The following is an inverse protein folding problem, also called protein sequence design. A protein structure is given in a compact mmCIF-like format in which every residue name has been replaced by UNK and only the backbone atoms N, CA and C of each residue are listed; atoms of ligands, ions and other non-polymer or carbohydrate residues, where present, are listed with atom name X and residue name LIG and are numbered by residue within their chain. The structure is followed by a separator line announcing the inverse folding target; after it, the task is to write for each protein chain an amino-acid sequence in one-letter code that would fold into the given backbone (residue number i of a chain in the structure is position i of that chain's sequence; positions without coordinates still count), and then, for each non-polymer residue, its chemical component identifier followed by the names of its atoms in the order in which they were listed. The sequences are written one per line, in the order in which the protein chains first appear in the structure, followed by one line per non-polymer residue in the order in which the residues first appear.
data_IF_120362215739
#
_entry.id   IF_120362215739
#
_cell.length_a   1.000
_cell.length_b   1.000
_cell.length_c   1.000
_cell.angle_alpha   90.00
_cell.angle_beta   90.00
_cell.angle_gamma   90.00
#
_symmetry.space_group_name_H-M   'P 1'
#
loop_
_entity.id
_entity.type
_entity.pdbx_description
1 polymer ?
#
# COMPACT_ATOMS: atom_id res chain seq x y z
N UNK A 1 -48.65 -30.94 16.92
CA UNK A 1 -46.87 -31.38 16.82
C UNK A 1 -45.80 -30.42 16.36
N UNK A 2 -46.51 -29.17 17.19
CA UNK A 2 -46.23 -27.60 16.74
C UNK A 2 -45.23 -26.93 17.37
N UNK A 3 -45.08 -27.78 18.67
CA UNK A 3 -43.81 -26.76 19.54
C UNK A 3 -42.35 -26.56 18.72
N UNK A 4 -42.01 -28.34 18.37
CA UNK A 4 -40.42 -28.02 17.98
C UNK A 4 -40.33 -27.39 16.44
N UNK A 5 -41.50 -27.03 15.28
CA UNK A 5 -41.78 -26.47 14.43
C UNK A 5 -41.32 -24.59 14.68
N UNK A 6 -42.21 -23.96 16.05
CA UNK A 6 -42.19 -22.86 16.61
C UNK A 6 -40.35 -22.79 16.69
N UNK A 7 -40.18 -23.53 17.67
CA UNK A 7 -38.60 -23.10 18.11
C UNK A 7 -37.67 -23.42 16.88
N UNK A 8 -37.72 -24.18 16.18
CA UNK A 8 -36.92 -24.08 14.97
C UNK A 8 -37.32 -22.64 13.90
N UNK A 9 -38.30 -22.21 13.83
CA UNK A 9 -38.62 -21.56 13.15
C UNK A 9 -38.21 -19.98 13.93
N UNK A 10 -38.14 -19.95 15.10
CA UNK A 10 -37.10 -18.89 16.15
C UNK A 10 -35.62 -18.97 16.08
N UNK A 11 -35.57 -20.11 15.54
CA UNK A 11 -33.91 -20.37 15.70
C UNK A 11 -33.13 -19.66 14.57
N UNK A 12 -33.86 -19.91 13.53
CA UNK A 12 -33.65 -19.63 12.29
C UNK A 12 -33.55 -17.77 12.12
N UNK A 13 -35.30 -17.26 12.33
CA UNK A 13 -35.35 -15.85 12.15
C UNK A 13 -33.62 -15.37 12.99
N UNK A 14 -33.73 -15.66 14.94
CA UNK A 14 -32.39 -15.28 15.00
C UNK A 14 -31.27 -15.46 14.59
N UNK A 15 -30.72 -16.07 13.95
CA UNK A 15 -29.89 -16.55 12.90
C UNK A 15 -29.59 -15.36 11.85
N UNK A 16 -30.69 -15.30 11.45
CA UNK A 16 -30.79 -14.39 10.24
C UNK A 16 -30.43 -12.78 10.38
N UNK A 17 -31.36 -12.47 11.47
CA UNK A 17 -31.16 -11.20 12.66
C UNK A 17 -29.19 -11.24 12.87
N UNK A 18 -28.98 -11.81 13.25
CA UNK A 18 -27.52 -11.95 14.06
C UNK A 18 -26.67 -11.96 12.50
N UNK A 19 -26.90 -12.95 11.70
CA UNK A 19 -26.09 -12.27 10.14
C UNK A 19 -26.35 -11.21 9.85
N UNK A 20 -27.60 -10.71 9.62
CA UNK A 20 -28.10 -9.17 9.09
C UNK A 20 -27.19 -7.95 9.68
N UNK A 21 -27.08 -8.30 10.98
CA UNK A 21 -26.37 -7.57 11.84
C UNK A 21 -24.96 -7.27 11.40
N UNK A 22 -24.29 -8.58 11.66
CA UNK A 22 -22.85 -9.00 11.70
C UNK A 22 -22.39 -8.69 10.10
N UNK A 23 -23.13 -8.80 9.02
CA UNK A 23 -22.96 -8.30 7.51
C UNK A 23 -22.50 -6.71 7.56
N UNK A 24 -24.07 -6.27 8.05
CA UNK A 24 -23.79 -4.46 8.46
C UNK A 24 -22.49 -4.34 9.22
N UNK A 25 -22.35 -5.02 10.27
CA UNK A 25 -21.34 -4.51 10.72
C UNK A 25 -19.70 -4.77 9.95
N UNK A 26 -19.83 -5.37 9.17
CA UNK A 26 -18.23 -5.77 8.26
C UNK A 26 -18.72 -4.76 7.05
N UNK A 27 -20.28 -4.83 6.79
CA UNK A 27 -19.72 -3.30 5.62
C UNK A 27 -19.92 -1.73 5.89
N UNK A 28 -19.46 -1.93 7.42
CA UNK A 28 -19.13 -0.43 8.25
C UNK A 28 -18.46 0.19 7.59
N UNK A 29 -17.60 -0.16 6.69
CA UNK A 29 -16.38 0.46 5.84
C UNK A 29 -16.95 0.85 4.40
N UNK A 30 -17.98 -0.58 3.94
CA UNK A 30 -18.34 -0.17 2.15
C UNK A 30 -19.34 1.31 2.13
N UNK A 31 -19.93 1.66 3.15
CA UNK A 31 -20.60 2.99 2.62
C UNK A 31 -19.96 4.48 3.53
N UNK A 32 -18.87 4.46 3.88
CA UNK A 32 -17.81 5.50 4.28
C UNK A 32 -16.98 5.68 3.55
N UNK A 33 -16.48 4.46 3.07
CA UNK A 33 -15.93 4.39 1.73
C UNK A 33 -16.65 5.04 -0.03
N UNK A 34 -17.59 4.61 0.20
CA UNK A 34 -18.26 4.99 -0.82
C UNK A 34 -18.79 6.86 -0.54
N UNK A 35 -18.71 6.91 0.14
CA UNK A 35 -18.98 8.41 0.30
C UNK A 35 -17.54 9.63 -0.04
N UNK A 36 -16.35 8.58 0.38
CA UNK A 36 -15.34 9.26 0.39
C UNK A 36 -15.19 9.29 -1.24
N UNK A 37 -15.83 8.51 -2.33
CA UNK A 37 -15.45 9.53 -3.33
C UNK A 37 -14.01 8.93 -4.06
N UNK A 38 -13.16 7.84 -3.26
CA UNK A 38 -11.51 7.63 -3.59
C UNK A 38 -11.55 7.38 -5.15
N UNK A 39 -10.41 8.19 -6.20
CA UNK A 39 -10.34 7.93 -7.43
C UNK A 39 -10.28 6.38 -7.73
N UNK A 40 -10.42 5.74 -8.65
CA UNK A 40 -9.64 4.28 -9.16
C UNK A 40 -8.27 4.40 -9.05
N UNK A 41 -7.73 3.59 -7.89
CA UNK A 41 -6.42 2.92 -8.51
C UNK A 41 -5.78 2.98 -10.00
N UNK A 42 -4.53 4.18 -10.14
CA UNK A 42 -3.72 4.02 -11.12
C UNK A 42 -3.20 2.49 -11.02
N UNK A 43 -2.61 2.01 -12.03
CA UNK A 43 -1.77 1.16 -12.51
C UNK A 43 -0.19 0.92 -11.57
N UNK A 44 -0.07 1.90 -11.86
CA UNK A 44 1.48 2.48 -10.82
C UNK A 44 1.39 2.01 -9.11
N UNK A 45 0.25 2.32 -8.61
CA UNK A 45 0.09 1.66 -7.07
C UNK A 45 -0.26 0.53 -6.90
N UNK A 46 -0.90 -0.05 -7.87
CA UNK A 46 -0.85 -1.76 -7.91
C UNK A 46 0.50 -2.33 -8.21
N UNK A 47 1.35 -1.67 -8.71
CA UNK A 47 2.72 -2.39 -9.16
C UNK A 47 3.62 -1.60 -7.63
N UNK A 48 3.43 -0.54 -6.94
CA UNK A 48 4.15 -0.13 -5.95
C UNK A 48 3.48 -1.01 -4.84
N UNK A 49 2.19 -1.10 -4.99
CA UNK A 49 2.09 -2.45 -3.68
C UNK A 49 2.63 -3.46 -3.80
N UNK A 50 2.99 -3.81 -4.65
CA UNK A 50 3.89 -5.74 -4.50
C UNK A 50 5.18 -5.36 -3.73
N UNK A 51 5.36 -4.31 -4.07
CA UNK A 51 6.80 -4.16 -3.06
C UNK A 51 6.37 -4.44 -0.99
N UNK A 52 5.27 -4.16 -0.75
CA UNK A 52 4.74 -5.03 0.60
C UNK A 52 4.69 -6.20 0.61
N UNK A 53 4.18 -7.27 -0.95
CA UNK A 53 4.72 -8.65 -1.09
C UNK A 53 6.25 -9.05 -0.61
N UNK A 54 6.86 -8.06 -1.37
CA UNK A 54 8.61 -8.28 -1.78
C UNK A 54 9.27 -8.58 0.06
N UNK A 55 8.31 -7.56 1.06
CA UNK A 55 9.12 -8.13 2.80
C UNK A 55 9.12 -9.31 3.27
N UNK A 56 8.20 -10.33 2.63
CA UNK A 56 8.43 -11.59 3.08
C UNK A 56 9.71 -12.22 2.71
N UNK A 57 10.62 -11.94 1.18
CA UNK A 57 12.11 -12.27 1.39
C UNK A 57 13.32 -11.98 2.44
N UNK A 58 12.67 -10.21 2.40
CA UNK A 58 13.48 -10.05 3.41
C UNK A 58 13.26 -10.88 5.07
N UNK A 59 11.89 -11.30 5.23
CA UNK A 59 11.89 -12.24 6.45
C UNK A 59 12.52 -13.21 6.37
N UNK A 60 12.58 -13.87 5.38
CA UNK A 60 12.97 -15.14 5.13
C UNK A 60 14.29 -14.93 5.32
N UNK A 61 15.34 -14.20 4.40
CA UNK A 61 16.19 -13.76 4.34
C UNK A 61 16.79 -13.81 5.68
N UNK A 62 16.32 -12.87 6.84
CA UNK A 62 17.21 -12.40 8.53
C UNK A 62 16.86 -13.52 9.44
N UNK A 63 15.86 -14.94 8.92
CA UNK A 63 15.65 -15.61 10.01
C UNK A 63 16.21 -16.87 9.58
N UNK A 64 17.35 -16.69 8.40
CA UNK A 64 17.77 -17.94 7.91
C UNK A 64 18.86 -17.49 7.53
N UNK A 65 19.62 -16.28 7.50
CA UNK A 65 20.87 -15.63 7.07
C UNK A 65 21.38 -16.07 5.42
N UNK A 66 19.39 -15.96 4.52
CA UNK A 66 20.04 -16.33 3.54
C UNK A 66 19.96 -15.11 2.45
N UNK A 67 21.65 -14.89 1.76
CA UNK A 67 21.95 -13.92 1.17
C UNK A 67 21.10 -13.61 -0.20
N UNK A 68 20.52 -14.66 -0.70
CA UNK A 68 19.89 -14.83 -2.46
C UNK A 68 18.85 -14.24 -1.43
N UNK A 69 17.96 -14.38 -1.07
CA UNK A 69 17.05 -14.03 -0.72
C UNK A 69 16.75 -12.35 -0.27
N UNK A 70 17.78 -11.66 0.57
CA UNK A 70 18.36 -10.51 0.73
C UNK A 70 18.22 -9.78 -0.70
N UNK A 71 19.47 -10.73 -1.41
CA UNK A 71 19.30 -9.54 -2.90
C UNK A 71 18.18 -9.65 -4.02
N UNK A 72 17.78 -10.65 -3.18
CA UNK A 72 15.81 -10.70 -4.45
C UNK A 72 15.32 -9.62 -3.47
N UNK A 73 14.74 -8.90 -2.19
CA UNK A 73 14.75 -8.36 -1.80
C UNK A 73 14.81 -6.78 -1.71
N UNK A 74 16.47 -6.85 -1.90
CA UNK A 74 17.04 -5.65 -2.65
C UNK A 74 16.46 -5.08 -3.61
N UNK A 75 16.64 -6.11 -4.65
CA UNK A 75 16.17 -5.71 -6.08
C UNK A 75 14.77 -5.54 -6.33
N UNK A 76 13.86 -6.14 -5.82
CA UNK A 76 12.58 -5.78 -5.59
C UNK A 76 12.06 -4.60 -5.08
N UNK A 77 12.65 -4.08 -4.14
CA UNK A 77 12.58 -2.90 -3.55
C UNK A 77 12.73 -1.87 -5.03
N UNK A 78 14.43 -2.04 -5.05
CA UNK A 78 14.72 -0.85 -6.41
C UNK A 78 13.70 -0.87 -7.44
N UNK A 79 12.94 -2.19 -8.20
CA UNK A 79 12.24 -2.38 -8.83
C UNK A 79 10.54 -1.91 -8.83
N UNK A 80 10.25 -2.38 -7.73
CA UNK A 80 8.46 -2.01 -7.36
C UNK A 80 8.38 -1.08 -6.11
N UNK A 81 9.52 -0.86 -5.57
CA UNK A 81 9.55 0.36 -4.70
C UNK A 81 9.84 1.52 -5.44
N UNK A 82 10.60 1.93 -5.94
CA UNK A 82 11.26 3.16 -6.00
C UNK A 82 10.91 3.67 -7.31
N UNK A 83 10.68 2.68 -8.68
CA UNK A 83 10.24 2.81 -9.96
C UNK A 83 9.21 3.19 -10.04
N UNK A 84 7.98 2.76 -9.62
CA UNK A 84 6.71 2.80 -9.77
C UNK A 84 6.54 4.90 -8.55
N UNK A 85 7.42 4.86 -7.56
CA UNK A 85 7.11 6.31 -7.07
C UNK A 85 8.00 7.43 -7.94
N UNK A 86 8.90 6.75 -8.64
CA UNK A 86 9.68 8.37 -9.83
C UNK A 86 8.88 8.53 -11.00
N UNK A 87 8.06 7.14 -11.67
CA UNK A 87 7.50 7.24 -12.22
C UNK A 87 6.03 7.75 -12.02
N UNK A 88 4.99 8.09 -10.66
CA UNK A 88 4.38 8.82 -10.05
C UNK A 88 4.76 10.72 -10.23
N UNK A 89 5.86 10.46 -9.85
CA UNK A 89 6.60 11.96 -9.77
C UNK A 89 6.03 12.92 -10.82
N UNK A 90 6.89 12.06 -12.50
CA UNK A 90 6.72 12.65 -13.39
C UNK A 90 5.52 12.45 -14.08
N UNK A 91 4.80 12.05 -13.32
CA UNK A 91 3.68 11.51 -14.07
C UNK A 91 2.40 13.38 -13.52
N UNK A 92 2.43 13.50 -11.88
CA UNK A 92 1.77 14.16 -11.65
C UNK A 92 2.32 15.52 -11.56
N UNK A 93 4.10 15.81 -12.22
CA UNK A 93 4.82 16.99 -12.32
C UNK A 93 3.70 18.17 -12.93
N UNK A 94 3.38 17.83 -13.65
CA UNK A 94 2.75 19.11 -14.24
C UNK A 94 1.12 19.57 -13.48
N UNK A 95 0.72 18.45 -13.05
CA UNK A 95 -0.34 19.58 -12.25
C UNK A 95 0.05 20.04 -10.54
N UNK A 96 0.92 19.66 -10.44
CA UNK A 96 1.81 19.43 -9.01
C UNK A 96 2.27 21.57 -9.09
N UNK A 97 2.99 21.27 -10.68
CA UNK A 97 3.41 22.54 -10.90
C UNK A 97 2.80 23.54 -11.07
N UNK A 98 1.18 23.35 -12.07
CA UNK A 98 0.47 24.30 -12.18
C UNK A 98 0.31 24.73 -10.74
N UNK A 99 -0.53 23.72 -9.94
CA UNK A 99 -0.82 24.52 -8.49
C UNK A 99 -0.19 25.26 -7.45
N UNK A 100 1.34 24.82 -7.95
CA UNK A 100 1.89 25.35 -7.16
C UNK A 100 2.66 26.90 -7.14
N UNK A 101 2.62 27.20 -9.12
CA UNK A 101 3.86 28.10 -9.40
C UNK A 101 2.58 29.00 -10.72
N UNK A 102 1.30 28.27 -11.06
CA UNK A 102 0.54 28.86 -12.43
C UNK A 102 0.02 30.17 -11.74
N UNK A 103 0.05 31.33 -11.99
CA UNK A 103 -1.43 32.31 -11.84
C UNK A 103 -1.78 32.26 -12.53
N UNK A 104 -2.38 31.30 -13.16
CA UNK A 104 -3.78 31.06 -14.39
C UNK A 104 -4.63 30.51 -13.71
N UNK A 105 -5.68 30.99 -13.12
CA UNK A 105 -7.30 30.57 -12.69
C UNK A 105 -7.45 29.18 -13.22
N UNK A 106 -7.64 29.43 -14.57
CA UNK A 106 -8.22 28.68 -15.31
C UNK A 106 -7.64 26.88 -15.81
N UNK A 107 -6.42 27.69 -15.27
CA UNK A 107 -5.40 26.14 -15.64
C UNK A 107 -5.29 25.55 -14.13
N UNK A 108 -5.55 26.13 -13.08
CA UNK A 108 -5.92 25.70 -11.52
C UNK A 108 -6.80 25.12 -11.33
N UNK A 109 -7.98 25.83 -12.15
CA UNK A 109 -9.33 24.94 -12.04
C UNK A 109 -9.75 23.48 -12.90
N UNK A 110 -8.62 23.43 -14.07
CA UNK A 110 -8.84 22.03 -14.28
C UNK A 110 -7.84 21.03 -13.95
N UNK A 111 -7.19 21.39 -12.81
CA UNK A 111 -6.25 20.13 -12.35
C UNK A 111 -6.92 19.08 -11.97
N UNK A 112 -6.59 17.79 -11.02
CA UNK A 112 -7.34 16.92 -10.83
C UNK A 112 -7.36 16.76 -9.40
N UNK A 113 -8.74 17.11 -8.74
CA UNK A 113 -9.03 17.01 -7.23
C UNK A 113 -9.37 16.31 -6.76
N UNK A 114 -9.02 15.73 -5.62
CA UNK A 114 -9.41 14.53 -4.61
C UNK A 114 -10.71 15.44 -3.30
N UNK A 115 -12.22 15.35 -3.21
CA UNK A 115 -12.57 16.27 -2.75
C UNK A 115 -12.38 17.96 -3.16
N UNK A 116 -11.65 18.90 -1.78
CA UNK A 116 -10.99 19.76 -2.29
C UNK A 116 -9.74 20.17 -2.11
N UNK A 117 -8.78 18.99 -2.15
CA UNK A 117 -7.71 18.75 -2.37
C UNK A 117 -6.70 18.54 -3.75
N UNK A 118 -6.23 19.36 -3.94
CA UNK A 118 -5.42 18.80 -5.22
C UNK A 118 -4.14 17.32 -5.19
N UNK A 119 -4.90 16.65 -6.31
CA UNK A 119 -4.98 15.33 -6.16
C UNK A 119 -3.44 14.71 -6.44
N UNK A 120 -2.83 15.39 -7.30
CA UNK A 120 -1.27 15.60 -7.28
C UNK A 120 -0.41 15.62 -6.48
N UNK A 121 -0.64 16.92 -5.36
CA UNK A 121 0.23 16.90 -4.31
C UNK A 121 0.01 16.04 -3.00
N UNK A 122 -1.20 15.53 -2.71
CA UNK A 122 -1.28 14.23 -1.93
C UNK A 122 -0.85 13.33 -2.66
N UNK A 123 -0.79 13.13 -4.12
CA UNK A 123 0.25 11.75 -3.96
C UNK A 123 2.05 12.39 -3.51
N UNK A 124 2.51 13.79 -3.84
CA UNK A 124 3.55 14.24 -3.44
C UNK A 124 3.65 13.96 -2.13
N UNK A 125 3.26 14.56 -1.09
CA UNK A 125 2.94 13.86 0.39
C UNK A 125 3.35 12.33 0.85
N UNK A 126 2.32 11.54 -0.15
CA UNK A 126 2.81 10.05 0.28
C UNK A 126 4.15 9.49 -0.61
N UNK A 127 4.39 9.87 -1.48
CA UNK A 127 5.60 9.41 -2.38
C UNK A 127 6.93 9.84 -0.92
N UNK A 128 6.71 10.99 -0.58
CA UNK A 128 7.65 11.60 0.44
C UNK A 128 8.21 10.66 1.73
N UNK A 129 7.19 10.21 2.14
CA UNK A 129 6.67 9.68 3.01
C UNK A 129 7.56 8.06 2.53
N UNK A 130 7.01 7.11 1.70
CA UNK A 130 6.70 6.17 0.85
C UNK A 130 8.25 5.53 0.40
N UNK A 131 9.34 6.97 0.18
CA UNK A 131 10.58 7.25 -0.67
C UNK A 131 11.55 6.79 1.00
N UNK A 132 11.17 7.37 2.21
CA UNK A 132 11.59 7.51 3.27
C UNK A 132 11.80 6.54 4.11
N UNK A 133 10.81 5.65 4.19
CA UNK A 133 10.59 3.88 4.26
C UNK A 133 11.23 3.03 3.49
N UNK A 134 11.58 3.06 2.04
CA UNK A 134 12.19 2.45 1.50
C UNK A 134 13.44 2.77 1.65
N UNK A 135 14.04 3.61 1.91
CA UNK A 135 15.35 4.19 1.52
C UNK A 135 15.95 4.09 3.15
N UNK A 136 14.85 3.84 4.28
CA UNK A 136 15.95 3.01 5.44
C UNK A 136 15.69 1.52 5.61
N UNK A 137 14.42 0.99 5.11
CA UNK A 137 14.58 -0.91 4.43
C UNK A 137 15.72 -1.10 3.52
N UNK A 138 16.09 -0.08 2.93
CA UNK A 138 17.35 -0.47 1.98
C UNK A 138 18.66 -0.41 2.49
N UNK A 139 18.77 1.01 3.15
CA UNK A 139 20.01 0.64 3.96
C UNK A 139 20.43 -0.19 5.15
N UNK A 140 19.43 -0.75 5.90
CA UNK A 140 19.07 -1.62 6.80
C UNK A 140 19.78 -2.97 6.33
N UNK A 141 18.95 -3.47 4.95
CA UNK A 141 19.16 -4.65 3.97
C UNK A 141 20.77 -4.84 3.69
N UNK A 142 21.45 -3.08 2.94
CA UNK A 142 22.62 -3.48 2.46
C UNK A 142 23.17 -3.91 3.67
N UNK A 143 23.57 -2.87 4.44
CA UNK A 143 24.33 -3.24 5.77
C UNK A 143 24.31 -4.87 6.38
N UNK A 144 23.21 -5.44 5.96
CA UNK A 144 22.94 -6.71 6.54
C UNK A 144 23.81 -7.87 5.39
N UNK A 145 23.74 -7.15 4.40
CA UNK A 145 23.91 -7.62 3.21
C UNK A 145 25.38 -7.55 3.22
N UNK A 146 26.41 -6.58 3.30
CA UNK A 146 27.44 -6.56 3.82
C UNK A 146 28.17 -7.64 4.86
N UNK A 147 27.61 -7.49 6.24
CA UNK A 147 28.06 -7.87 6.96
C UNK A 147 28.13 -9.37 7.31
N UNK A 148 27.00 -10.09 6.57
CA UNK A 148 26.86 -11.48 6.02
C UNK A 148 27.68 -12.43 4.96
N UNK A 149 28.23 -11.42 3.92
CA UNK A 149 29.44 -11.43 2.99
C UNK A 149 30.87 -11.76 3.95
N UNK A 150 31.13 -10.58 4.93
CA UNK A 150 32.39 -10.60 5.33
C UNK A 150 32.60 -11.36 6.57
N UNK A 151 31.53 -11.94 6.92
CA UNK A 151 31.19 -13.19 7.86
C UNK A 151 32.28 -14.65 7.29
N UNK A 152 31.06 -14.90 5.76
CA UNK A 152 31.53 -16.35 5.11
C UNK A 152 33.17 -16.19 5.08
N UNK A 153 33.60 -14.54 4.25
CA UNK A 153 34.66 -14.82 3.90
C UNK A 153 36.24 -14.98 5.07
N UNK A 154 35.74 -14.59 6.22
CA UNK A 154 36.24 -14.93 7.70
C UNK A 154 35.84 -16.18 8.17
N UNK A 155 35.13 -17.36 7.50
CA UNK A 155 34.86 -18.31 7.87
C UNK A 155 36.10 -19.05 6.97
N UNK A 156 36.48 -18.77 5.65
CA UNK A 156 36.96 -19.80 4.49
C UNK A 156 38.51 -19.02 4.40
N UNK A 157 38.81 -18.57 5.14
CA UNK A 157 40.20 -18.17 5.77
C UNK A 157 40.91 -19.18 7.11
#
# INVERSE_FOLDING_TARGET
MDGHDHMFRQRVAQRYSRSSVDKKRLCIFILEIEELEVPEPYLWEWIWLSSFALSYFSLEAVKRNKINSLKCYIYGIVTFGYLPLLYSIIMWFGEVYTFLFSDDYAAILDIVYWKTYPYGLLWYAFIFLALQVHSFAMYFSYNLLISWKTRIIKKSE
#
